data_IF_292697825968
#
_entry.id   IF_292697825968
#
_cell.length_a   1.000
_cell.length_b   1.000
_cell.length_c   1.000
_cell.angle_alpha   90.00
_cell.angle_beta   90.00
_cell.angle_gamma   90.00
#
_symmetry.space_group_name_H-M   'P 1'
#
loop_
_entity.id
_entity.type
_entity.pdbx_description
1 polymer ?
#
# COMPACT_ATOMS: atom_id res chain seq x y z
N UNK A 1 2.84 -20.69 16.23
CA UNK A 1 1.88 -19.15 15.96
C UNK A 1 1.72 -18.15 14.32
N UNK A 2 0.74 -17.53 14.07
CA UNK A 2 0.73 -17.05 12.72
C UNK A 2 1.27 -15.88 13.05
N UNK A 3 2.44 -16.11 12.39
CA UNK A 3 2.94 -13.97 12.76
C UNK A 3 1.98 -13.43 11.66
N UNK A 4 1.69 -12.23 12.45
CA UNK A 4 0.57 -11.71 11.77
C UNK A 4 1.21 -9.93 12.17
N UNK A 5 0.35 -8.65 11.83
CA UNK A 5 0.91 -7.61 11.86
C UNK A 5 -0.93 -7.14 11.68
N UNK A 6 -0.70 -6.10 12.65
CA UNK A 6 -2.43 -4.97 12.06
C UNK A 6 -2.07 -3.48 10.80
N UNK A 7 -2.94 -4.30 9.79
CA UNK A 7 -2.83 -2.93 9.05
C UNK A 7 -4.47 -2.19 9.63
N UNK A 8 -3.20 -0.82 9.79
CA UNK A 8 -4.43 0.08 9.89
C UNK A 8 -5.46 0.95 9.25
N UNK A 9 -6.61 1.38 8.75
CA UNK A 9 -7.43 2.74 8.05
C UNK A 9 -7.35 3.72 8.07
N UNK A 10 -7.06 4.59 7.67
CA UNK A 10 -7.21 6.09 7.65
C UNK A 10 -8.38 6.58 8.15
N UNK A 11 -9.62 5.73 7.59
CA UNK A 11 -10.65 6.22 8.14
C UNK A 11 -11.15 6.10 9.93
N UNK A 12 -11.87 7.10 10.27
CA UNK A 12 -12.12 7.45 11.59
C UNK A 12 -13.06 5.81 11.81
N UNK A 13 -13.49 5.22 12.82
CA UNK A 13 -14.12 3.85 14.12
C UNK A 13 -13.90 2.68 12.63
N UNK A 14 -13.06 2.45 11.53
CA UNK A 14 -12.61 1.17 11.05
C UNK A 14 -11.49 0.75 12.05
N UNK A 15 -11.89 -0.32 12.16
CA UNK A 15 -10.95 -1.68 12.98
C UNK A 15 -9.93 -1.92 11.73
N UNK A 16 -8.85 -1.92 12.77
CA UNK A 16 -7.35 -2.48 11.82
C UNK A 16 -7.43 -4.26 11.23
N UNK A 17 -7.09 -4.86 10.08
CA UNK A 17 -7.29 -5.59 9.59
C UNK A 17 -5.62 -6.80 9.90
N UNK A 18 -5.68 -7.47 10.60
CA UNK A 18 -4.66 -8.59 10.86
C UNK A 18 -4.32 -9.18 9.67
N UNK A 19 -3.34 -9.35 9.46
CA UNK A 19 -2.18 -9.77 7.74
C UNK A 19 -1.50 -10.38 8.18
N UNK A 20 -0.99 -11.15 7.34
CA UNK A 20 0.37 -12.26 7.54
C UNK A 20 1.61 -10.91 7.47
N UNK A 21 2.68 -11.08 8.38
CA UNK A 21 3.90 -10.32 8.26
C UNK A 21 4.84 -9.81 6.96
N UNK A 22 5.09 -11.22 6.76
CA UNK A 22 6.14 -11.76 5.62
C UNK A 22 5.64 -10.92 4.40
N UNK A 23 3.84 -10.83 3.90
CA UNK A 23 3.68 -10.72 2.72
C UNK A 23 3.34 -9.00 2.72
N UNK A 24 2.80 -8.70 4.30
CA UNK A 24 2.69 -6.89 4.35
C UNK A 24 3.86 -6.29 4.40
N UNK A 25 5.22 -6.70 5.09
CA UNK A 25 6.46 -6.74 4.38
C UNK A 25 6.70 -6.29 2.98
N UNK A 26 6.80 -7.71 1.92
CA UNK A 26 6.70 -7.32 1.03
C UNK A 26 5.97 -6.49 0.09
N UNK A 27 4.96 -6.33 0.42
CA UNK A 27 3.79 -4.93 0.04
C UNK A 27 4.27 -3.64 0.24
N UNK A 28 4.38 -3.65 1.42
CA UNK A 28 4.96 -2.34 2.18
C UNK A 28 6.29 -1.44 1.66
N UNK A 29 7.10 -2.28 1.26
CA UNK A 29 8.29 -1.74 0.87
C UNK A 29 8.43 -2.06 -0.96
N UNK A 30 7.17 -2.72 -1.12
CA UNK A 30 7.19 -2.16 -2.89
C UNK A 30 6.58 -1.07 -2.94
N UNK A 31 5.17 -0.50 -1.98
CA UNK A 31 4.65 0.49 -2.30
C UNK A 31 5.64 1.96 -1.88
N UNK A 32 6.42 1.33 -0.97
CA UNK A 32 7.13 2.61 -0.66
C UNK A 32 8.41 3.20 -1.56
N UNK A 33 8.68 2.20 -2.72
CA UNK A 33 10.03 2.01 -3.80
C UNK A 33 8.74 3.13 -4.73
N UNK A 34 7.82 2.60 -5.10
CA UNK A 34 6.88 3.00 -6.46
C UNK A 34 6.48 4.16 -6.01
N UNK A 35 5.92 4.67 -4.81
CA UNK A 35 5.03 5.82 -4.77
C UNK A 35 6.33 7.05 -4.62
N UNK A 36 6.45 7.82 -5.58
CA UNK A 36 7.12 9.52 -5.73
C UNK A 36 7.34 10.29 -4.45
N UNK A 37 8.47 10.83 -4.24
CA UNK A 37 8.48 12.22 -3.19
C UNK A 37 7.91 13.03 -4.10
N UNK A 38 7.59 13.03 -5.07
CA UNK A 38 7.39 14.16 -6.02
C UNK A 38 6.24 14.80 -5.51
N UNK A 39 5.73 16.10 -5.84
CA UNK A 39 4.51 16.54 -5.84
C UNK A 39 3.31 15.95 -6.13
N UNK A 40 3.68 15.82 -7.73
CA UNK A 40 2.76 15.10 -8.78
C UNK A 40 2.22 13.70 -8.02
N UNK A 41 2.88 13.08 -7.56
CA UNK A 41 2.57 11.40 -6.96
C UNK A 41 2.46 10.41 -8.64
N UNK A 42 2.07 9.60 -8.06
CA UNK A 42 1.69 8.45 -8.58
C UNK A 42 0.01 8.04 -8.99
N UNK A 43 -0.11 7.59 -9.77
CA UNK A 43 -1.56 7.43 -9.93
C UNK A 43 -2.22 6.03 -9.43
N UNK A 44 -3.30 6.40 -8.63
CA UNK A 44 -4.04 4.92 -7.88
C UNK A 44 -4.03 3.67 -8.92
N UNK A 45 -4.45 3.60 -9.75
CA UNK A 45 -4.73 3.07 -10.85
C UNK A 45 -3.41 1.88 -11.59
N UNK A 46 -2.69 3.20 -11.29
CA UNK A 46 -1.11 2.28 -11.64
C UNK A 46 -0.54 1.62 -10.40
N UNK A 47 -0.88 1.38 -9.28
CA UNK A 47 -0.29 0.89 -8.37
C UNK A 47 -0.12 -0.77 -8.29
N UNK A 48 -0.94 -1.25 -8.60
CA UNK A 48 -1.27 -2.55 -8.60
C UNK A 48 -0.03 -3.21 -9.47
N UNK A 49 0.11 -2.81 -10.91
CA UNK A 49 0.86 -2.62 -11.98
C UNK A 49 2.39 -2.83 -12.07
N UNK A 50 2.39 -1.78 -10.84
CA UNK A 50 4.17 -1.10 -10.49
C UNK A 50 4.19 -1.57 -9.35
N UNK A 51 3.64 -2.06 -8.47
CA UNK A 51 4.01 -2.78 -7.31
C UNK A 51 4.38 -4.14 -7.12
N UNK A 52 3.52 -5.33 -8.50
CA UNK A 52 3.66 -6.09 -8.99
C UNK A 52 4.78 -6.68 -9.66
N UNK A 53 5.13 -5.61 -10.18
CA UNK A 53 6.27 -5.37 -10.97
C UNK A 53 8.21 -5.38 -10.33
N UNK A 54 7.63 -4.93 -8.63
CA UNK A 54 8.73 -4.70 -7.53
C UNK A 54 8.83 -6.21 -6.94
N UNK A 55 7.36 -6.87 -6.86
CA UNK A 55 7.64 -7.90 -5.88
C UNK A 55 8.39 -9.16 -6.08
N UNK A 56 8.69 -9.90 -5.12
CA UNK A 56 8.95 -11.44 -5.29
C UNK A 56 8.07 -12.24 -6.11
N UNK A 57 8.25 -12.77 -7.54
CA UNK A 57 7.21 -13.41 -7.93
C UNK A 57 6.45 -14.71 -7.32
N UNK A 58 6.71 -15.20 -6.52
CA UNK A 58 6.12 -16.32 -5.79
C UNK A 58 5.26 -15.12 -4.51
N UNK A 59 5.49 -14.25 -4.28
CA UNK A 59 4.08 -13.67 -3.15
C UNK A 59 3.32 -12.70 -4.17
N UNK A 60 3.46 -12.55 -5.26
CA UNK A 60 2.64 -11.94 -6.37
C UNK A 60 1.39 -13.17 -6.90
N UNK A 61 2.10 -14.49 -7.06
CA UNK A 61 1.55 -15.92 -7.30
C UNK A 61 0.18 -16.15 -6.45
N UNK A 62 0.92 -15.92 -5.23
CA UNK A 62 0.50 -16.86 -3.79
C UNK A 62 -0.35 -15.41 -2.82
N UNK A 63 -0.83 -14.60 -3.52
CA UNK A 63 -1.95 -13.82 -2.63
C UNK A 63 -2.79 -13.06 -3.80
N UNK A 64 -3.60 -11.80 -3.63
CA UNK A 64 -4.31 -11.13 -4.19
C UNK A 64 -3.84 -10.02 -3.90
N UNK A 65 -2.64 -9.45 -5.41
CA UNK A 65 -1.93 -8.37 -5.22
C UNK A 65 -2.96 -6.80 -5.12
N UNK A 66 -4.59 -6.33 -5.69
CA UNK A 66 -4.98 -5.65 -5.57
C UNK A 66 -5.49 -5.61 -3.93
N UNK A 67 -5.86 -6.51 -3.42
CA UNK A 67 -6.17 -6.41 -1.95
C UNK A 67 -5.25 -5.63 -1.32
N UNK A 68 -4.28 -6.14 -1.40
CA UNK A 68 -2.74 -6.29 -0.75
C UNK A 68 -2.56 -4.62 -0.40
N UNK A 69 -2.29 -4.47 -1.92
CA UNK A 69 -2.32 -3.07 -2.49
C UNK A 69 -3.11 -1.73 -1.63
N UNK A 70 -4.21 -1.83 -1.99
CA UNK A 70 -4.91 -1.37 -1.11
C UNK A 70 -5.02 -1.27 0.44
N UNK A 71 -4.56 -2.57 0.84
CA UNK A 71 -4.86 -2.51 2.88
C UNK A 71 -3.76 -2.09 2.67
N UNK A 72 -2.06 -2.09 2.50
CA UNK A 72 -1.07 -1.72 2.58
C UNK A 72 -1.12 -0.04 2.41
N UNK A 73 -1.29 0.58 1.12
CA UNK A 73 -1.73 1.65 0.97
C UNK A 73 -2.52 2.79 2.30
N UNK A 74 -3.84 1.98 2.42
CA UNK A 74 -4.07 2.75 3.72
C UNK A 74 -3.83 2.82 4.96
N UNK A 75 -3.25 1.63 5.24
CA UNK A 75 -2.28 1.51 6.25
C UNK A 75 -0.81 2.63 6.49
N UNK A 76 -0.53 2.20 5.22
CA UNK A 76 0.80 3.90 4.92
C UNK A 76 -0.02 5.01 4.93
N UNK A 77 -1.05 5.50 4.63
CA UNK A 77 -1.40 6.38 5.03
C UNK A 77 -2.27 6.79 6.26
N UNK A 78 -2.42 5.81 6.72
CA UNK A 78 -3.17 5.78 8.87
C UNK A 78 -1.68 6.39 9.31
N UNK A 79 -0.75 5.69 8.75
CA UNK A 79 1.02 5.99 9.90
C UNK A 79 1.13 6.79 9.49
N UNK A 80 1.31 7.97 8.43
CA UNK A 80 1.44 9.19 7.94
C UNK A 80 2.62 8.79 7.24
N UNK A 81 2.93 7.93 6.13
CA UNK A 81 4.20 7.41 5.55
C UNK A 81 3.93 7.83 4.29
N UNK A 82 2.72 7.86 3.42
CA UNK A 82 2.08 8.62 2.32
C UNK A 82 0.80 9.47 2.44
N UNK A 83 0.48 10.28 1.76
CA UNK A 83 -0.52 10.51 1.72
C UNK A 83 -1.30 11.02 -0.03
N UNK A 84 -2.84 11.02 0.26
CA UNK A 84 -3.37 11.33 -1.11
C UNK A 84 -2.61 12.84 -1.77
N UNK A 85 -2.78 13.29 -2.85
CA UNK A 85 -1.94 14.83 -3.32
C UNK A 85 -3.99 15.15 -3.50
N UNK A 86 -4.02 16.50 -2.93
CA UNK A 86 -5.05 16.94 -2.29
C UNK A 86 -5.22 17.14 -3.68
N UNK A 87 -6.98 17.63 -3.61
CA UNK A 87 -7.79 18.02 -5.11
C UNK A 87 -7.21 17.38 -6.72
N UNK A 88 -6.94 16.32 -6.54
CA UNK A 88 -6.68 16.18 -7.76
C UNK A 88 -7.58 14.43 -7.99
N UNK A 89 -8.14 14.14 -9.31
CA UNK A 89 -8.69 13.27 -9.48
C UNK A 89 -8.29 13.12 -11.42
N UNK A 90 -7.74 11.45 -11.55
CA UNK A 90 -7.63 10.44 -10.80
C UNK A 90 -7.31 10.58 -9.56
N UNK A 91 -7.08 9.80 -8.13
CA UNK A 91 -7.01 10.08 -6.94
C UNK A 91 -5.09 9.68 -7.04
N UNK A 92 -4.12 10.63 -6.76
CA UNK A 92 -2.48 10.56 -6.60
C UNK A 92 -1.87 10.20 -5.13
N UNK A 93 -1.18 9.56 -5.42
CA UNK A 93 -0.52 9.15 -3.78
C UNK A 93 1.03 9.97 -3.99
N UNK A 94 1.52 10.48 -3.21
CA UNK A 94 3.19 10.99 -2.57
C UNK A 94 3.47 9.91 -1.37
N UNK A 95 5.00 10.34 -1.28
CA UNK A 95 5.30 10.20 -0.01
C UNK A 95 5.32 11.40 0.66
N UNK A 96 5.10 11.14 2.30
CA UNK A 96 5.76 12.27 3.06
C UNK A 96 7.20 12.43 3.90
#
# INVERSE_FOLDING_TARGET
MKDTVEALNPQPGKKPTKVNRRNYEAYRRALLRVIPEKAEGVEYSKLVDLVVAKLPHAVAEATKPKWWVTTVKLDLEARGLIERVPGVTPQRLRKL
#
